data_IF_191171462224
#
_entry.id   IF_191171462224
#
_cell.length_a   1.000
_cell.length_b   1.000
_cell.length_c   1.000
_cell.angle_alpha   90.00
_cell.angle_beta   90.00
_cell.angle_gamma   90.00
#
_symmetry.space_group_name_H-M   'P 1'
#
loop_
_entity.id
_entity.type
_entity.pdbx_description
1 polymer ?
#
# COMPACT_ATOMS: atom_id res chain seq x y z
N UNK A 1 6.79 -15.89 -21.13
CA UNK A 1 7.52 -16.27 -20.00
C UNK A 1 7.02 -16.41 -18.65
N UNK A 2 7.02 -17.02 -17.94
CA UNK A 2 6.57 -17.40 -16.27
C UNK A 2 7.49 -16.90 -15.42
N UNK A 3 6.56 -16.30 -14.14
CA UNK A 3 7.08 -15.37 -13.25
C UNK A 3 7.89 -16.35 -12.37
N UNK A 4 9.11 -16.08 -12.30
CA UNK A 4 9.97 -16.72 -11.36
C UNK A 4 11.61 -16.04 -10.99
N UNK A 5 12.07 -16.51 -9.65
CA UNK A 5 13.52 -15.47 -9.26
C UNK A 5 13.72 -14.71 -10.47
N UNK A 6 14.47 -13.51 -9.75
CA UNK A 6 15.21 -12.96 -10.48
C UNK A 6 14.46 -12.21 -11.77
N UNK A 7 13.31 -12.09 -11.83
CA UNK A 7 12.78 -11.96 -13.17
C UNK A 7 12.01 -10.16 -12.96
N UNK A 8 12.23 -9.62 -13.91
CA UNK A 8 11.94 -8.03 -13.82
C UNK A 8 9.90 -8.13 -14.16
N UNK A 9 9.65 -8.08 -13.61
CA UNK A 9 7.61 -8.45 -13.43
C UNK A 9 7.11 -6.87 -13.95
N UNK A 10 5.99 -6.56 -14.80
CA UNK A 10 4.77 -5.61 -14.60
C UNK A 10 3.82 -6.05 -14.77
N UNK A 11 3.20 -5.81 -13.67
CA UNK A 11 1.41 -5.76 -13.16
C UNK A 11 0.58 -4.60 -13.07
N UNK A 12 -0.84 -5.18 -13.81
CA UNK A 12 -1.27 -4.31 -13.62
C UNK A 12 -2.37 -4.86 -12.77
N UNK A 13 -2.74 -3.58 -11.14
CA UNK A 13 -3.78 -4.55 -9.95
C UNK A 13 -4.22 -3.43 -9.56
N UNK A 14 -5.57 -3.94 -8.99
CA UNK A 14 -6.29 -2.69 -8.36
C UNK A 14 -6.21 -3.55 -6.51
N UNK A 15 -5.59 -2.73 -5.74
CA UNK A 15 -5.41 -3.31 -4.20
C UNK A 15 -6.82 -2.54 -3.32
N UNK A 16 -7.73 -3.59 -3.17
CA UNK A 16 -9.11 -3.06 -2.22
C UNK A 16 -8.42 -3.84 -0.96
N UNK A 17 -8.70 -2.80 -0.04
CA UNK A 17 -8.53 -3.15 1.32
C UNK A 17 -9.91 -2.63 2.37
N UNK A 18 -10.22 -3.85 3.44
CA UNK A 18 -11.98 -3.85 3.69
C UNK A 18 -12.30 -5.59 3.35
N UNK A 19 -13.85 -5.77 3.71
CA UNK A 19 -14.47 -6.32 3.82
C UNK A 19 -16.12 -6.12 3.51
N UNK A 20 -16.58 -6.96 2.13
CA UNK A 20 -18.30 -7.08 1.74
C UNK A 20 -17.79 -5.47 0.92
N UNK A 21 -18.90 -4.93 1.13
CA UNK A 21 -19.65 -3.65 0.86
C UNK A 21 -18.14 -2.62 1.20
N UNK A 22 -17.79 -2.67 2.40
CA UNK A 22 -16.63 -1.83 3.16
C UNK A 22 -15.63 -1.96 2.32
N UNK A 23 -15.41 -2.49 1.00
CA UNK A 23 -13.76 -2.33 0.43
C UNK A 23 -13.98 -0.57 -0.65
N UNK A 24 -12.51 -0.31 0.17
CA UNK A 24 -12.03 0.88 -0.28
C UNK A 24 -10.89 0.52 -1.19
N UNK A 25 -10.75 1.12 -2.59
CA UNK A 25 -9.57 1.00 -3.17
C UNK A 25 -8.44 2.34 -2.82
N UNK A 26 -7.39 1.35 -2.59
CA UNK A 26 -6.08 1.72 -1.55
C UNK A 26 -4.92 2.02 -2.88
N UNK A 27 -4.90 1.38 -3.76
CA UNK A 27 -4.18 1.35 -4.92
C UNK A 27 -4.22 0.77 -6.10
N UNK A 28 -4.29 1.31 -7.21
CA UNK A 28 -4.56 0.94 -8.38
C UNK A 28 -3.12 1.12 -9.77
N UNK A 29 -2.86 -0.14 -10.11
CA UNK A 29 -1.34 0.09 -10.95
C UNK A 29 -2.35 -0.23 -12.63
N UNK A 30 -2.34 0.85 -12.89
CA UNK A 30 -2.80 1.17 -14.45
C UNK A 30 -2.21 0.38 -15.60
N UNK A 31 -2.42 0.04 -16.76
CA UNK A 31 -1.56 0.37 -17.80
C UNK A 31 -0.59 1.06 -18.19
N UNK A 32 -0.46 1.97 -17.92
CA UNK A 32 -0.19 3.55 -17.88
C UNK A 32 1.22 4.24 -16.79
N UNK A 33 1.30 3.33 -15.69
CA UNK A 33 1.53 3.22 -14.66
C UNK A 33 1.74 2.02 -13.90
N UNK A 34 1.99 0.77 -14.62
CA UNK A 34 2.20 -0.36 -13.90
C UNK A 34 2.79 -0.43 -12.66
N UNK A 35 2.42 -1.61 -11.64
CA UNK A 35 3.38 -1.89 -11.23
C UNK A 35 4.74 -2.51 -11.52
N UNK A 36 6.19 -2.19 -10.85
CA UNK A 36 7.14 -2.95 -11.65
C UNK A 36 8.70 -2.53 -10.66
N UNK A 37 8.73 -4.06 -10.72
CA UNK A 37 9.00 -4.85 -9.47
C UNK A 37 10.45 -6.63 -9.93
N UNK A 38 11.58 -6.27 -8.91
CA UNK A 38 12.14 -8.06 -9.70
C UNK A 38 11.51 -8.93 -8.41
N UNK A 39 11.23 -9.25 -9.12
CA UNK A 39 10.46 -10.84 -8.26
C UNK A 39 11.27 -11.76 -7.75
N UNK A 40 11.24 -12.13 -6.39
CA UNK A 40 12.29 -12.92 -5.25
C UNK A 40 13.46 -12.27 -4.75
N UNK A 41 12.51 -10.60 -4.79
CA UNK A 41 13.96 -9.72 -3.83
C UNK A 41 13.14 -9.25 -2.79
N UNK A 42 12.36 -9.70 -2.13
CA UNK A 42 11.44 -9.32 -0.72
C UNK A 42 10.94 -7.91 -1.00
N UNK A 43 10.95 -7.21 -2.65
CA UNK A 43 10.15 -5.84 -2.89
C UNK A 43 8.60 -5.97 -2.75
N UNK A 44 8.07 -7.26 -2.58
CA UNK A 44 6.66 -6.85 -2.60
C UNK A 44 6.45 -8.27 -0.97
N UNK A 45 5.34 -8.10 -0.45
CA UNK A 45 4.43 -8.93 0.38
C UNK A 45 5.03 -10.56 -0.16
N UNK A 46 5.45 -11.69 0.94
CA UNK A 46 6.06 -12.98 0.32
C UNK A 46 4.60 -13.59 -0.29
N UNK A 47 3.56 -13.08 0.52
CA UNK A 47 1.85 -13.81 0.15
C UNK A 47 1.50 -13.62 -1.20
N UNK A 48 1.98 -12.18 -1.49
CA UNK A 48 1.48 -11.66 -3.21
C UNK A 48 2.57 -12.50 -4.16
N UNK A 49 3.39 -12.64 -3.78
CA UNK A 49 4.63 -12.98 -4.53
C UNK A 49 4.38 -14.40 -5.20
N UNK A 50 3.70 -15.16 -4.04
CA UNK A 50 3.33 -16.73 -4.21
C UNK A 50 2.02 -16.80 -5.17
N UNK A 51 1.64 -16.08 -4.46
CA UNK A 51 0.05 -16.01 -5.71
C UNK A 51 0.42 -16.06 -7.26
N UNK A 52 1.73 -15.24 -7.41
CA UNK A 52 1.51 -14.96 -8.90
C UNK A 52 2.96 -15.52 -9.60
N UNK A 53 3.74 -16.49 -8.81
CA UNK A 53 4.04 -17.28 -8.79
C UNK A 53 4.46 -18.35 -10.11
N UNK A 54 5.05 -18.09 -11.32
CA UNK A 54 4.79 -19.08 -12.40
C UNK A 54 3.20 -18.86 -13.68
N UNK A 55 2.97 -17.73 -12.69
CA UNK A 55 1.82 -17.14 -14.05
C UNK A 55 3.13 -17.13 -15.29
N UNK A 56 2.04 -16.83 -16.54
CA UNK A 56 2.72 -16.28 -17.91
C UNK A 56 1.97 -14.72 -17.91
N UNK A 57 2.72 -13.95 -18.94
CA UNK A 57 2.13 -12.91 -18.91
C UNK A 57 0.83 -12.94 -20.18
N UNK A 58 -0.47 -11.95 -19.58
CA UNK A 58 -1.65 -12.29 -19.80
C UNK A 58 -2.37 -12.98 -18.95
N UNK A 59 -1.93 -13.93 -17.98
CA UNK A 59 -2.25 -14.28 -17.02
C UNK A 59 -3.27 -13.48 -15.90
N UNK A 60 -4.51 -13.33 -15.75
CA UNK A 60 -5.38 -12.70 -14.90
C UNK A 60 -5.05 -13.51 -13.31
N UNK A 61 -5.09 -12.60 -12.38
CA UNK A 61 -5.34 -13.34 -10.45
C UNK A 61 -6.34 -12.77 -9.68
N UNK A 62 -6.76 -13.39 -9.36
CA UNK A 62 -7.46 -12.12 -8.23
C UNK A 62 -7.36 -12.94 -6.89
N UNK A 63 -7.21 -12.57 -5.91
CA UNK A 63 -6.62 -13.49 -4.61
C UNK A 63 -6.94 -12.21 -3.40
N UNK A 64 -7.29 -12.91 -2.22
CA UNK A 64 -7.51 -11.89 -0.97
C UNK A 64 -6.39 -12.83 0.35
N UNK A 65 -5.87 -11.59 0.67
CA UNK A 65 -4.67 -11.89 1.57
C UNK A 65 -5.22 -11.39 3.03
N UNK A 66 -4.90 -12.58 4.11
CA UNK A 66 -5.71 -12.10 5.67
C UNK A 66 -4.82 -10.59 5.89
N UNK A 67 -4.98 -10.18 7.32
CA UNK A 67 -4.13 -8.99 7.81
C UNK A 67 -3.23 -9.36 8.23
N UNK A 68 -2.42 -10.55 8.52
CA UNK A 68 -1.40 -11.34 8.97
C UNK A 68 -0.54 -11.69 7.85
N UNK A 69 -0.72 -12.22 6.67
CA UNK A 69 -0.36 -11.83 5.28
C UNK A 69 -0.10 -11.05 4.49
N UNK A 70 -0.56 -9.48 5.08
CA UNK A 70 -0.49 -8.28 4.32
C UNK A 70 0.57 -7.72 5.31
N UNK A 71 -0.55 -6.97 5.48
CA UNK A 71 0.19 -5.35 6.35
C UNK A 71 -0.35 -5.50 8.41
N UNK A 72 -0.68 -6.57 8.42
CA UNK A 72 -0.54 -6.73 9.96
C UNK A 72 -2.36 -6.36 10.26
N UNK A 73 -2.32 -6.87 11.57
CA UNK A 73 -3.51 -6.07 12.21
C UNK A 73 -3.87 -4.53 12.80
N UNK A 74 -5.12 -4.06 12.57
CA UNK A 74 -5.26 -2.82 13.18
C UNK A 74 -4.24 -2.87 14.80
N UNK A 75 -3.37 -1.75 15.10
CA UNK A 75 -2.94 -1.94 15.65
C UNK A 75 -3.52 -0.37 16.74
N UNK A 76 -4.73 -0.29 17.62
CA UNK A 76 -4.90 0.30 18.69
C UNK A 76 -3.60 1.51 19.22
N UNK A 77 -2.47 0.64 19.27
CA UNK A 77 -1.22 1.80 19.97
C UNK A 77 -0.66 2.42 18.59
N UNK A 78 -0.98 1.98 17.64
CA UNK A 78 -0.47 3.16 16.74
C UNK A 78 -1.33 4.36 16.50
N UNK A 79 -2.47 4.82 16.80
CA UNK A 79 -3.12 5.59 17.15
C UNK A 79 -2.92 6.48 18.42
N UNK A 80 -2.69 7.58 18.01
CA UNK A 80 -1.79 8.93 18.78
C UNK A 80 -3.35 10.20 19.03
N UNK A 81 -3.26 10.11 20.32
CA UNK A 81 -3.54 11.54 20.61
C UNK A 81 -2.30 12.95 20.63
N UNK A 82 -2.23 13.48 19.47
CA UNK A 82 -1.31 14.49 19.41
C UNK A 82 -2.25 15.68 19.05
N UNK A 83 -1.05 16.60 19.61
CA UNK A 83 -1.59 18.18 20.48
C UNK A 83 -1.53 18.68 18.92
N UNK A 84 -2.91 19.42 18.32
CA UNK A 84 -2.88 20.08 17.06
C UNK A 84 -2.17 21.13 16.83
N UNK A 85 -1.35 21.44 17.91
CA UNK A 85 -0.11 22.45 17.54
C UNK A 85 0.88 22.08 16.91
N UNK A 86 1.09 21.02 17.15
CA UNK A 86 2.20 19.95 16.03
C UNK A 86 1.61 20.37 14.85
N UNK A 87 1.03 20.37 14.45
CA UNK A 87 1.03 21.26 13.11
C UNK A 87 0.61 22.28 12.81
N UNK A 88 0.99 23.23 13.69
CA UNK A 88 1.44 24.63 13.22
C UNK A 88 2.59 25.05 12.93
N UNK A 89 2.44 25.73 11.34
CA UNK A 89 3.45 26.29 10.62
C UNK A 89 3.17 28.31 10.93
N UNK A 90 4.13 28.36 11.35
CA UNK A 90 4.95 29.66 11.26
C UNK A 90 3.26 30.58 12.50
N UNK A 91 2.77 29.48 13.47
CA UNK A 91 2.00 29.50 14.80
C UNK A 91 0.43 29.51 14.46
N UNK A 92 0.21 28.99 12.92
CA UNK A 92 -0.93 29.05 12.07
C UNK A 92 -0.83 27.74 11.85
N UNK A 93 -2.10 26.81 12.45
CA UNK A 93 -2.56 26.05 11.33
C UNK A 93 -3.28 26.07 10.15
N UNK A 94 -2.49 25.37 9.32
CA UNK A 94 -2.76 25.15 7.84
C UNK A 94 -3.96 24.26 7.79
N UNK A 95 -5.33 24.63 7.80
CA UNK A 95 -6.72 24.35 7.15
C UNK A 95 -6.42 22.99 6.54
N UNK A 96 -5.76 23.47 5.37
CA UNK A 96 -5.34 22.78 3.69
C UNK A 96 -4.32 21.44 4.40
N UNK A 97 -4.28 21.22 5.20
CA UNK A 97 -3.40 20.24 5.67
C UNK A 97 -3.29 19.51 6.69
N UNK A 98 -4.57 20.04 7.95
CA UNK A 98 -5.01 19.19 8.95
C UNK A 98 -6.51 19.20 8.84
N UNK A 99 -7.02 18.39 8.22
CA UNK A 99 -8.59 18.04 7.68
C UNK A 99 -8.84 16.45 7.92
N UNK A 100 -10.23 16.15 8.23
CA UNK A 100 -10.27 14.94 8.13
C UNK A 100 -9.92 13.64 6.88
N UNK A 101 -9.37 12.76 7.26
CA UNK A 101 -9.05 12.00 5.88
C UNK A 101 -7.89 12.40 4.97
N UNK A 102 -7.23 13.36 5.32
CA UNK A 102 -6.35 13.59 4.60
C UNK A 102 -4.85 12.76 5.25
N UNK A 103 -3.86 12.73 4.06
CA UNK A 103 -2.53 11.85 4.96
C UNK A 103 -1.46 12.91 5.16
N UNK A 104 -0.48 12.65 6.36
CA UNK A 104 0.15 13.94 6.54
C UNK A 104 0.94 13.16 6.48
N UNK A 105 2.39 13.35 5.93
CA UNK A 105 3.28 12.60 6.17
C UNK A 105 4.21 12.72 7.67
N UNK A 106 4.29 12.06 8.18
CA UNK A 106 4.72 11.79 9.65
C UNK A 106 6.60 12.29 9.55
N UNK A 107 6.71 13.86 9.66
CA UNK A 107 8.31 14.16 9.76
C UNK A 107 8.28 13.74 11.18
N UNK A 108 9.51 13.56 11.31
CA UNK A 108 10.45 13.47 12.65
C UNK A 108 11.30 14.77 12.51
N UNK A 109 11.93 15.51 13.35
CA UNK A 109 12.85 16.42 13.71
C UNK A 109 14.13 16.59 12.97
N UNK A 110 14.25 15.11 11.77
CA UNK A 110 15.61 15.08 11.19
C UNK A 110 14.86 15.11 8.95
N UNK A 111 13.74 15.33 8.96
CA UNK A 111 12.96 15.36 8.12
C UNK A 111 12.42 14.46 7.01
#
# INVERSE_FOLDING_TARGET
>A
MKITDNKYVTLTYDLNVGEGEERELMEQATAERPLEFIYGTNSMLEAFEKQIDGLAEGDTFSFHLTPEEAYGDYDEEKVLDLPKSIFEIDGKIDENVLFEGNTVPMMDSSG
#
